data_IF_463813145389
#
_entry.id   IF_463813145389
#
_cell.length_a   1.000
_cell.length_b   1.000
_cell.length_c   1.000
_cell.angle_alpha   90.00
_cell.angle_beta   90.00
_cell.angle_gamma   90.00
#
_symmetry.space_group_name_H-M   'P 1'
#
loop_
_entity.id
_entity.type
_entity.pdbx_description
1 polymer ?
#
# COMPACT_ATOMS: atom_id res chain seq x y z
N UNK A 1 0.88 9.20 -3.36
CA UNK A 1 2.36 9.41 -3.91
C UNK A 1 3.27 8.81 -3.04
N UNK A 2 4.72 8.78 -3.28
CA UNK A 2 5.58 7.32 -2.83
C UNK A 2 6.26 8.42 -1.40
N UNK A 3 6.69 7.65 -0.90
CA UNK A 3 7.48 7.08 0.52
C UNK A 3 9.26 8.03 -0.15
N UNK A 4 9.93 8.87 0.91
CA UNK A 4 11.05 9.89 0.55
C UNK A 4 11.78 8.76 1.30
N UNK A 5 13.48 8.79 1.05
CA UNK A 5 14.04 7.71 1.54
C UNK A 5 14.37 8.01 3.00
N UNK A 6 14.15 8.76 3.31
CA UNK A 6 14.22 9.16 4.98
C UNK A 6 12.98 8.44 5.98
N UNK A 7 11.52 9.21 5.43
CA UNK A 7 10.54 7.97 5.30
C UNK A 7 10.83 6.18 5.26
N UNK A 8 11.06 5.68 4.40
CA UNK A 8 11.84 4.56 4.04
C UNK A 8 12.75 3.80 5.18
N UNK A 9 13.37 4.63 5.25
CA UNK A 9 14.68 4.42 7.09
C UNK A 9 13.77 4.52 7.93
N UNK A 10 12.85 5.23 8.25
CA UNK A 10 12.24 4.88 9.35
C UNK A 10 11.39 3.84 9.43
N UNK A 11 10.27 3.33 8.36
CA UNK A 11 9.62 2.32 7.99
C UNK A 11 10.19 0.99 8.54
N UNK A 12 11.47 1.20 8.30
CA UNK A 12 12.69 -0.57 7.31
C UNK A 12 13.30 -0.42 8.80
N UNK A 13 13.47 0.67 9.94
CA UNK A 13 14.51 0.60 10.07
C UNK A 13 15.95 0.30 9.71
N UNK A 14 16.21 0.53 8.22
CA UNK A 14 17.44 0.22 7.18
C UNK A 14 17.65 1.70 6.57
N UNK A 15 18.88 1.32 6.50
CA UNK A 15 19.52 2.37 5.70
C UNK A 15 20.36 1.63 4.13
N UNK A 16 20.86 0.36 4.38
CA UNK A 16 21.35 -0.73 3.28
C UNK A 16 19.97 -1.27 2.28
N UNK A 17 19.44 -0.63 0.75
CA UNK A 17 18.75 -1.09 -0.41
C UNK A 17 18.15 -2.42 0.08
N UNK A 18 19.33 -3.25 -0.12
CA UNK A 18 19.26 -4.41 0.57
C UNK A 18 18.17 -5.21 1.57
N UNK A 19 18.30 -4.75 2.53
CA UNK A 19 18.08 -4.71 3.42
C UNK A 19 16.52 -4.34 3.87
N UNK A 20 16.03 -2.93 2.88
CA UNK A 20 14.68 -2.17 2.88
C UNK A 20 14.38 -3.28 2.60
N UNK A 21 14.72 -3.65 1.28
CA UNK A 21 13.98 -4.84 0.39
C UNK A 21 13.66 -5.83 1.01
N UNK A 22 14.49 -6.50 1.78
CA UNK A 22 13.63 -7.74 2.96
C UNK A 22 13.25 -7.44 3.63
N UNK A 23 13.50 -6.01 4.48
CA UNK A 23 11.92 -5.86 5.51
C UNK A 23 10.63 -5.53 4.26
N UNK A 24 10.53 -4.97 3.65
CA UNK A 24 9.42 -4.90 2.60
C UNK A 24 8.73 -5.78 2.48
N UNK A 25 9.60 -6.92 1.92
CA UNK A 25 8.77 -8.09 1.34
C UNK A 25 8.45 -9.03 2.85
N UNK A 26 9.20 -9.10 3.73
CA UNK A 26 8.80 -9.70 4.70
C UNK A 26 7.35 -8.76 5.35
N UNK A 27 7.33 -7.75 5.35
CA UNK A 27 6.16 -6.95 5.78
C UNK A 27 4.69 -6.98 4.71
N UNK A 28 5.23 -7.65 3.70
CA UNK A 28 3.87 -8.08 2.33
C UNK A 28 3.52 -6.21 1.49
N UNK A 29 4.41 -5.36 1.83
CA UNK A 29 4.56 -4.45 1.20
C UNK A 29 4.91 -4.24 -0.08
N UNK A 30 4.28 -4.00 -1.10
CA UNK A 30 4.76 -4.00 -2.48
C UNK A 30 5.56 -2.36 -2.88
N UNK A 31 6.94 -2.75 -3.37
CA UNK A 31 7.70 -1.95 -3.94
C UNK A 31 8.63 -2.35 -4.92
N UNK A 32 8.92 -1.50 -5.79
CA UNK A 32 9.71 -1.43 -6.84
C UNK A 32 11.30 -0.83 -6.85
N UNK A 33 11.89 -1.57 -7.75
CA UNK A 33 13.43 -0.66 -7.91
C UNK A 33 13.59 0.24 -8.61
N UNK A 34 14.24 1.77 -8.72
CA UNK A 34 14.03 2.57 -9.10
C UNK A 34 15.13 2.22 -10.78
N UNK A 35 15.27 2.93 -11.90
CA UNK A 35 16.67 3.15 -12.81
C UNK A 35 17.71 3.40 -11.86
N UNK A 36 17.38 4.23 -10.82
CA UNK A 36 18.49 4.72 -10.41
C UNK A 36 18.79 3.94 -9.02
N UNK A 37 18.53 2.93 -8.91
CA UNK A 37 18.96 1.93 -7.97
C UNK A 37 17.90 2.16 -6.52
N UNK A 38 16.96 3.57 -6.22
CA UNK A 38 16.32 3.77 -4.76
C UNK A 38 15.27 2.63 -4.83
N UNK A 39 14.39 2.62 -3.95
CA UNK A 39 13.48 1.83 -3.53
C UNK A 39 12.54 2.45 -3.58
N UNK A 40 10.96 2.35 -4.18
CA UNK A 40 9.85 3.36 -4.85
C UNK A 40 8.98 2.57 -3.92
N UNK A 41 8.00 2.88 -2.88
CA UNK A 41 6.71 2.35 -1.89
C UNK A 41 5.87 3.35 -1.99
N UNK A 42 4.76 3.14 -2.47
CA UNK A 42 3.43 3.59 -2.53
C UNK A 42 3.32 3.70 -1.01
N UNK A 43 2.79 5.12 -0.68
CA UNK A 43 2.55 5.38 0.48
C UNK A 43 1.16 5.29 1.16
N UNK A 44 -0.22 5.55 -0.25
CA UNK A 44 -0.68 4.39 0.14
C UNK A 44 -0.85 3.03 0.16
N UNK A 45 -0.23 2.28 -0.57
CA UNK A 45 0.08 1.11 0.13
C UNK A 45 0.43 0.60 1.17
N UNK A 46 1.10 1.34 1.60
CA UNK A 46 1.55 1.04 3.31
C UNK A 46 0.40 1.26 4.42
N UNK A 47 -0.37 2.42 4.01
CA UNK A 47 -1.84 2.74 4.81
C UNK A 47 -2.33 2.13 4.88
N UNK A 48 -2.90 0.87 3.30
CA UNK A 48 -3.48 0.19 3.15
C UNK A 48 -3.09 -1.14 4.38
N UNK A 49 -1.90 -1.84 4.07
CA UNK A 49 -1.06 -2.93 4.69
C UNK A 49 -1.48 -2.62 5.91
N UNK A 50 -1.34 -1.10 6.54
CA UNK A 50 -1.00 -1.27 8.39
C UNK A 50 -2.44 -0.97 8.50
N UNK A 51 -3.94 -1.64 7.67
CA UNK A 51 -5.13 -1.72 8.32
C UNK A 51 -5.80 0.08 8.39
N UNK A 52 -5.28 0.94 7.65
CA UNK A 52 -5.55 1.95 7.04
C UNK A 52 -6.71 1.28 5.94
N UNK A 53 -8.05 1.01 6.66
CA UNK A 53 -9.02 0.35 5.60
C UNK A 53 -9.76 1.73 5.49
N UNK A 54 -8.82 2.02 3.77
CA UNK A 54 -10.00 3.15 2.98
C UNK A 54 -11.26 1.91 3.19
N UNK A 55 -12.30 2.99 3.88
CA UNK A 55 -13.48 2.88 3.66
C UNK A 55 -13.57 3.16 1.53
N UNK A 56 -12.88 2.45 0.80
CA UNK A 56 -13.82 2.20 -0.43
C UNK A 56 -15.20 1.82 0.56
N UNK A 57 -16.46 3.04 0.77
CA UNK A 57 -17.82 2.77 0.29
C UNK A 57 -17.30 1.41 -0.29
N UNK A 58 -17.45 -0.01 -0.01
CA UNK A 58 -18.37 -0.85 -0.80
C UNK A 58 -20.23 -0.13 -0.83
N UNK A 59 -19.94 -0.03 -1.87
CA UNK A 59 -21.24 0.59 -2.13
C UNK A 59 -21.55 -0.56 -2.35
N UNK A 60 -22.83 -1.53 -1.17
CA UNK A 60 -23.06 -2.74 -1.14
C UNK A 60 -23.92 -2.19 -2.25
N UNK A 61 -24.19 -2.59 -3.50
CA UNK A 61 -25.03 -1.97 -4.45
C UNK A 61 -26.26 -3.09 -4.26
N UNK A 62 -27.26 -1.91 -3.19
CA UNK A 62 -28.57 -2.62 -2.70
C UNK A 62 -29.18 -3.39 -3.60
N UNK A 63 -29.18 -4.38 -3.87
CA UNK A 63 -29.57 -5.47 -4.46
C UNK A 63 -31.30 -4.88 -4.08
N UNK A 64 -31.60 -4.37 -4.71
CA UNK A 64 -33.26 -4.10 -4.59
C UNK A 64 -34.04 -5.18 -5.56
N UNK A 65 -35.22 -5.53 -5.32
CA UNK A 65 -36.09 -6.43 -6.20
C UNK A 65 -36.48 -5.26 -7.07
N UNK A 66 -36.22 -5.76 -8.41
CA UNK A 66 -37.33 -4.69 -9.18
C UNK A 66 -39.14 -5.16 -8.89
N UNK A 67 -39.03 -3.94 -8.05
CA UNK A 67 -40.69 -3.84 -7.62
C UNK A 67 -41.54 -3.41 -9.33
N UNK A 68 -41.40 -2.84 -9.95
CA UNK A 68 -42.08 -2.93 -10.99
C UNK A 68 -42.70 -4.01 -12.03
N UNK A 69 -42.10 -5.54 -11.06
CA UNK A 69 -42.69 -6.37 -11.72
C UNK A 69 -43.64 -7.22 -11.27
N UNK A 70 -44.52 -6.43 -10.54
CA UNK A 70 -46.01 -7.32 -9.73
C UNK A 70 -47.34 -6.01 -10.33
#
# INVERSE_FOLDING_TARGET
MFLTPEELTELTGRQRRDAQVRALRYMGIEHRVRPDGTVAVLKTHVEQSFGETQSHDNVVKQVEPDWSAL
#
